data_IF_743319612562
#
_entry.id   IF_743319612562
#
_cell.length_a   1.000
_cell.length_b   1.000
_cell.length_c   1.000
_cell.angle_alpha   90.00
_cell.angle_beta   90.00
_cell.angle_gamma   90.00
#
_symmetry.space_group_name_H-M   'P 1'
#
loop_
_entity.id
_entity.type
_entity.pdbx_description
1 polymer ?
#
# COMPACT_ATOMS: atom_id res chain seq x y z
N UNK A 1 17.39 1.88 6.62
CA UNK A 1 16.30 1.56 5.35
C UNK A 1 16.17 2.95 5.18
N UNK A 2 15.80 3.47 3.53
CA UNK A 2 15.71 4.61 2.96
C UNK A 2 14.23 4.20 2.14
N UNK A 3 13.64 5.55 2.11
CA UNK A 3 12.55 5.74 1.17
C UNK A 3 13.20 4.84 -0.33
N UNK A 4 12.67 4.84 -1.35
CA UNK A 4 12.36 4.64 -2.71
C UNK A 4 12.32 5.90 -3.33
N UNK A 5 12.11 7.38 -3.18
CA UNK A 5 12.71 8.46 -3.72
C UNK A 5 13.88 8.80 -2.73
N UNK A 6 14.42 8.60 -2.11
CA UNK A 6 15.56 9.02 -0.64
C UNK A 6 15.11 10.23 -0.20
N UNK A 7 14.17 10.64 -0.44
CA UNK A 7 13.71 11.98 0.19
C UNK A 7 13.19 11.69 2.25
N UNK A 8 13.64 11.91 3.09
CA UNK A 8 13.24 12.29 4.22
C UNK A 8 13.39 13.87 5.28
N UNK A 9 12.87 14.16 5.87
CA UNK A 9 12.73 15.69 6.82
C UNK A 9 12.24 15.01 8.27
N UNK A 10 13.10 15.01 9.11
CA UNK A 10 13.17 14.79 10.30
C UNK A 10 11.91 15.54 11.16
N UNK A 11 11.23 16.59 10.63
CA UNK A 11 10.32 17.33 10.69
C UNK A 11 8.98 16.97 10.40
N UNK A 12 9.11 15.91 9.94
CA UNK A 12 7.56 15.17 8.68
C UNK A 12 6.99 14.72 9.37
N UNK A 13 5.90 14.30 9.74
CA UNK A 13 4.98 13.11 9.54
C UNK A 13 4.21 13.04 8.78
N UNK A 14 4.07 12.02 7.84
CA UNK A 14 2.52 11.53 6.54
C UNK A 14 1.67 10.80 7.26
N UNK A 15 0.49 10.80 6.60
CA UNK A 15 -0.48 10.33 6.95
C UNK A 15 0.17 8.58 6.63
N UNK A 16 -1.15 7.94 7.39
CA UNK A 16 -0.94 6.21 7.01
C UNK A 16 -0.81 6.04 5.76
N UNK A 17 -2.80 6.69 5.09
CA UNK A 17 -2.56 6.12 3.97
C UNK A 17 -2.01 6.06 3.07
N UNK A 18 -1.08 7.66 2.55
CA UNK A 18 -0.42 7.87 1.82
C UNK A 18 1.11 7.27 1.96
N UNK A 19 1.49 7.22 3.46
CA UNK A 19 2.40 5.66 3.16
C UNK A 19 2.42 4.86 2.99
N UNK A 20 1.21 4.09 2.71
CA UNK A 20 0.81 3.03 2.40
C UNK A 20 0.53 2.93 0.67
N UNK A 21 0.09 3.89 0.22
CA UNK A 21 -0.54 3.91 -1.16
C UNK A 21 0.81 4.26 -2.04
N UNK A 22 1.66 5.09 -1.46
CA UNK A 22 3.40 5.34 -2.05
C UNK A 22 4.34 4.63 -1.64
N UNK A 23 3.91 3.45 -1.08
CA UNK A 23 5.35 2.35 -0.28
C UNK A 23 6.14 2.81 0.36
N UNK A 24 5.89 4.17 1.30
CA UNK A 24 6.87 4.71 2.04
C UNK A 24 7.92 3.43 2.93
N UNK A 25 8.90 3.61 3.03
CA UNK A 25 9.78 2.12 3.87
C UNK A 25 9.91 3.03 5.07
N UNK A 26 10.24 4.69 5.46
CA UNK A 26 10.65 4.70 6.61
C UNK A 26 9.32 4.86 7.59
N UNK A 27 8.10 5.42 7.23
CA UNK A 27 7.08 5.48 7.89
C UNK A 27 6.45 3.75 8.23
N UNK A 28 6.86 2.79 7.66
CA UNK A 28 6.51 1.54 7.72
C UNK A 28 7.42 1.47 8.76
N UNK A 29 8.49 1.14 9.44
CA UNK A 29 9.50 1.00 9.68
C UNK A 29 9.02 1.56 11.14
N UNK A 30 8.56 2.91 11.12
CA UNK A 30 8.30 3.88 12.29
C UNK A 30 7.28 3.17 13.49
N UNK A 31 6.27 3.14 12.26
CA UNK A 31 4.87 1.61 12.26
C UNK A 31 4.91 0.79 13.02
N UNK A 32 5.92 -0.07 12.66
CA UNK A 32 6.31 -1.63 13.22
C UNK A 32 7.32 -1.06 14.71
N UNK A 33 7.96 -0.06 15.08
CA UNK A 33 8.41 0.04 16.43
C UNK A 33 7.58 0.34 17.04
N UNK A 34 6.55 1.07 16.75
CA UNK A 34 4.68 1.82 17.58
C UNK A 34 4.06 0.43 17.98
N UNK A 35 4.03 -0.14 16.80
CA UNK A 35 3.12 -1.31 16.96
C UNK A 35 3.53 -2.29 17.76
N UNK A 36 4.71 -2.58 17.72
CA UNK A 36 6.01 -4.21 18.30
C UNK A 36 5.32 -5.77 17.55
N UNK A 37 6.48 -6.07 17.18
CA UNK A 37 6.93 -7.19 16.32
C UNK A 37 5.68 -8.31 16.99
N UNK A 38 5.32 -8.47 18.51
CA UNK A 38 4.13 -9.50 18.62
C UNK A 38 2.49 -9.11 18.03
N UNK A 39 2.38 -8.04 17.78
CA UNK A 39 1.39 -7.57 17.17
C UNK A 39 1.63 -8.56 15.83
N UNK A 40 2.31 -8.38 15.15
CA UNK A 40 2.37 -9.07 13.54
C UNK A 40 2.70 -10.60 13.60
N UNK A 41 3.61 -11.08 14.43
CA UNK A 41 3.69 -12.61 15.31
C UNK A 41 1.75 -12.82 15.17
N UNK A 42 0.99 -12.46 16.04
CA UNK A 42 -0.58 -12.52 16.34
C UNK A 42 -1.13 -12.57 14.85
N UNK A 43 -0.69 -12.02 14.30
CA UNK A 43 -1.61 -11.32 12.91
C UNK A 43 -1.31 -12.38 11.83
N UNK A 44 0.28 -13.11 11.68
CA UNK A 44 0.81 -13.67 10.87
C UNK A 44 -0.31 -15.27 11.02
N UNK A 45 0.48 -15.79 12.63
CA UNK A 45 -0.15 -17.00 13.15
C UNK A 45 -2.09 -16.83 12.79
N UNK A 46 -2.74 -16.02 12.99
CA UNK A 46 -3.98 -15.74 12.30
C UNK A 46 -4.47 -16.39 11.06
N UNK A 47 -3.21 -16.23 10.68
CA UNK A 47 -3.34 -16.17 8.73
C UNK A 47 -2.69 -17.52 8.51
N UNK A 48 -2.32 -18.36 9.67
CA UNK A 48 -1.78 -19.47 9.52
C UNK A 48 -0.23 -19.25 8.44
N UNK A 49 0.32 -18.18 8.12
CA UNK A 49 1.89 -18.01 7.87
C UNK A 49 2.71 -18.99 8.38
N UNK A 50 3.68 -19.18 8.35
CA UNK A 50 4.96 -19.80 9.01
C UNK A 50 6.12 -18.44 8.58
N UNK A 51 5.76 -17.99 9.86
CA UNK A 51 7.32 -16.93 9.80
C UNK A 51 8.42 -16.88 10.82
N UNK A 52 9.36 -16.41 10.54
CA UNK A 52 10.50 -16.98 11.29
C UNK A 52 10.29 -16.01 12.73
N UNK A 53 10.72 -16.56 13.92
CA UNK A 53 10.25 -15.78 15.36
C UNK A 53 11.29 -14.79 15.89
N UNK A 54 12.51 -15.16 14.83
CA UNK A 54 13.19 -14.23 15.34
C UNK A 54 12.50 -12.40 14.79
N UNK A 55 12.60 -11.35 15.95
CA UNK A 55 12.36 -10.06 15.65
C UNK A 55 13.74 -8.83 14.91
N UNK A 56 13.20 -8.82 13.81
CA UNK A 56 13.64 -8.21 12.59
C UNK A 56 12.88 -6.73 12.66
N UNK A 57 13.02 -5.75 12.32
CA UNK A 57 12.63 -4.49 11.85
C UNK A 57 12.83 -4.75 10.23
N UNK A 58 13.21 -5.75 9.29
CA UNK A 58 13.11 -5.81 7.97
C UNK A 58 11.94 -6.80 7.65
N UNK A 59 11.39 -7.42 8.53
CA UNK A 59 9.75 -8.00 8.18
C UNK A 59 8.85 -7.41 7.48
N UNK A 60 9.16 -6.24 8.43
CA UNK A 60 8.46 -4.93 7.93
C UNK A 60 8.22 -4.55 6.28
N UNK A 61 9.22 -5.11 6.11
CA UNK A 61 9.84 -4.63 4.45
C UNK A 61 9.25 -5.78 3.78
N UNK A 62 9.14 -6.93 4.03
CA UNK A 62 8.59 -7.79 3.37
C UNK A 62 10.07 -8.52 3.18
N UNK A 63 10.84 -8.94 4.26
CA UNK A 63 11.78 -10.06 4.22
C UNK A 63 10.95 -11.60 4.11
N UNK A 64 10.29 -11.48 4.54
CA UNK A 64 9.24 -13.03 4.57
C UNK A 64 9.29 -13.80 3.57
N UNK A 65 9.64 -14.70 3.28
CA UNK A 65 9.31 -15.74 2.00
C UNK A 65 7.89 -16.40 1.88
N UNK A 66 7.27 -16.00 1.02
CA UNK A 66 6.13 -16.61 0.51
C UNK A 66 5.64 -16.84 -0.57
N UNK A 67 5.15 -17.89 -0.65
CA UNK A 67 3.84 -18.54 -2.25
C UNK A 67 3.04 -17.14 -2.50
N UNK A 68 3.00 -17.45 -4.42
CA UNK A 68 2.03 -16.50 -4.49
C UNK A 68 0.87 -17.13 -3.72
N UNK A 69 0.65 -18.52 -3.64
CA UNK A 69 -0.63 -18.59 -3.31
C UNK A 69 -1.24 -18.39 -1.78
N UNK A 70 -0.43 -18.36 -0.97
CA UNK A 70 -0.43 -17.59 0.40
C UNK A 70 -0.64 -16.25 0.43
N UNK A 71 0.12 -15.28 -0.57
CA UNK A 71 -0.59 -13.71 -0.73
C UNK A 71 -1.69 -13.80 -1.37
N UNK A 72 -2.12 -14.53 -2.48
CA UNK A 72 -3.73 -14.57 -2.81
C UNK A 72 -4.89 -14.72 -1.30
N UNK A 73 -4.12 -16.00 -1.01
CA UNK A 73 -5.19 -16.09 0.15
C UNK A 73 -5.29 -15.34 1.46
N UNK A 74 -3.85 -14.13 1.61
CA UNK A 74 -4.06 -13.15 2.43
C UNK A 74 -4.77 -11.71 1.88
N UNK A 75 -4.81 -11.77 0.47
CA UNK A 75 -5.86 -10.37 -0.19
C UNK A 75 -6.84 -10.82 0.01
N UNK A 76 -7.53 -12.29 -0.48
CA UNK A 76 -8.60 -12.95 -0.26
C UNK A 76 -9.37 -12.51 0.85
N UNK A 77 -8.58 -12.38 1.89
CA UNK A 77 -9.23 -12.16 3.34
C UNK A 77 -9.80 -10.81 3.48
N UNK A 78 -8.56 -9.85 2.35
CA UNK A 78 -9.35 -8.44 2.30
C UNK A 78 -10.44 -8.27 1.75
N UNK A 79 -10.56 -8.98 0.52
CA UNK A 79 -11.49 -9.33 -0.06
C UNK A 79 -12.75 -9.13 0.59
N UNK A 80 -12.97 -10.69 1.27
CA UNK A 80 -13.68 -11.00 2.31
C UNK A 80 -13.77 -10.35 3.64
N UNK A 81 -13.94 -9.05 3.66
CA UNK A 81 -14.47 -8.10 4.68
C UNK A 81 -13.31 -8.90 6.25
N UNK A 82 -12.09 -9.53 6.06
CA UNK A 82 -11.35 -9.78 7.61
C UNK A 82 -11.77 -11.38 7.70
N UNK A 83 -12.69 -11.88 6.82
CA UNK A 83 -13.11 -13.92 6.86
C UNK A 83 -11.41 -14.17 6.33
N UNK A 84 -10.75 -14.88 6.58
CA UNK A 84 -9.79 -15.99 6.49
C UNK A 84 -10.85 -17.10 5.87
N UNK A 85 -9.45 -17.79 5.10
CA UNK A 85 -10.68 -19.10 4.13
C UNK A 85 -8.63 -20.00 4.52
N UNK A 86 -8.89 -21.00 5.26
CA UNK A 86 -7.92 -21.98 5.34
C UNK A 86 -7.50 -22.97 3.95
N UNK A 87 -8.25 -23.89 3.31
CA UNK A 87 -8.53 -24.45 2.20
C UNK A 87 -8.65 -23.37 1.27
N UNK A 88 -7.53 -23.57 0.25
CA UNK A 88 -7.37 -23.28 -1.44
C UNK A 88 -8.55 -24.38 -1.86
N UNK A 89 -9.30 -24.11 -2.67
CA UNK A 89 -10.73 -24.90 -3.19
C UNK A 89 -10.59 -24.67 -4.52
N UNK A 90 -10.41 -25.49 -5.53
CA UNK A 90 -10.04 -25.88 -6.83
C UNK A 90 -11.24 -26.44 -7.71
N UNK A 91 -11.60 -27.58 -6.63
CA UNK A 91 -13.00 -28.54 -7.40
C UNK A 91 -14.05 -28.70 -6.10
N UNK A 92 -14.98 -28.16 -6.91
CA UNK A 92 -16.51 -28.17 -5.92
C UNK A 92 -17.52 -29.79 -6.00
N UNK A 93 -16.70 -30.64 -7.12
CA UNK A 93 -17.47 -31.80 -7.60
C UNK A 93 -17.18 -32.39 -8.23
N UNK A 94 -16.38 -33.95 -8.06
CA UNK A 94 -16.15 -35.04 -9.00
C UNK A 94 -17.01 -36.04 -9.43
N UNK A 95 -17.58 -36.02 -10.36
CA UNK A 95 -18.32 -37.08 -10.91
C UNK A 95 -17.89 -38.39 -11.71
N UNK A 96 -18.66 -39.72 -12.02
CA UNK A 96 -18.16 -40.69 -12.99
C UNK A 96 -19.07 -40.08 -14.03
N UNK A 97 -18.40 -40.83 -15.23
CA UNK A 97 -18.95 -40.50 -16.80
C UNK A 97 -21.11 -41.04 -16.73
N UNK A 98 -21.29 -41.47 -15.51
CA UNK A 98 -22.97 -41.71 -15.28
C UNK A 98 -23.28 -40.35 -14.99
N UNK A 99 -22.61 -39.39 -14.32
CA UNK A 99 -23.27 -38.45 -13.15
C UNK A 99 -23.17 -38.85 -11.68
N UNK A 100 -22.77 -39.71 -10.65
CA UNK A 100 -22.81 -40.57 -9.53
C UNK A 100 -21.65 -39.70 -9.08
N UNK A 101 -21.89 -38.72 -7.99
CA UNK A 101 -20.80 -38.01 -7.61
C UNK A 101 -20.42 -38.98 -6.55
N UNK A 102 -18.92 -38.80 -6.67
CA UNK A 102 -17.73 -39.71 -5.89
C UNK A 102 -17.39 -38.78 -4.87
N UNK A 103 -17.73 -37.24 -5.27
CA UNK A 103 -16.93 -36.77 -4.05
C UNK A 103 -17.65 -35.38 -4.14
N UNK A 104 -17.90 -34.31 -3.43
CA UNK A 104 -18.70 -33.26 -3.16
C UNK A 104 -17.56 -32.03 -2.21
N UNK A 105 -17.38 -30.88 -2.11
CA UNK A 105 -16.61 -29.71 -1.66
C UNK A 105 -17.69 -30.13 -0.15
N UNK A 106 -17.09 -30.42 1.00
CA UNK A 106 -17.65 -30.49 2.28
C UNK A 106 -18.72 -29.20 2.94
N UNK A 107 -17.41 -27.82 2.32
CA UNK A 107 -17.50 -26.91 2.98
C UNK A 107 -16.35 -26.09 2.64
N UNK A 108 -16.12 -24.79 3.10
CA UNK A 108 -15.10 -24.41 3.14
C UNK A 108 -14.95 -24.07 4.83
N UNK A 109 -13.76 -24.30 5.70
CA UNK A 109 -13.54 -23.49 7.03
C UNK A 109 -12.75 -21.98 6.87
N UNK A 110 -13.69 -21.42 7.53
CA UNK A 110 -13.46 -20.13 7.61
C UNK A 110 -13.20 -19.37 9.21
N UNK A 111 -12.83 -18.15 8.94
CA UNK A 111 -12.04 -17.54 10.26
C UNK A 111 -12.05 -16.12 10.52
N UNK A 112 -12.94 -15.22 11.13
CA UNK A 112 -13.13 -13.82 11.08
C UNK A 112 -11.79 -13.45 11.82
N UNK A 113 -10.58 -12.76 10.93
CA UNK A 113 -9.62 -12.30 11.86
C UNK A 113 -9.22 -10.86 11.74
N UNK A 114 -9.93 -10.34 10.82
CA UNK A 114 -9.87 -8.71 11.29
C UNK A 114 -11.30 -8.14 11.26
N UNK A 115 -11.44 -7.36 11.96
CA UNK A 115 -12.52 -6.50 11.79
C UNK A 115 -12.90 -5.79 10.49
N UNK A 116 -14.89 -5.76 10.50
CA UNK A 116 -15.00 -5.26 8.97
C UNK A 116 -14.36 -4.31 8.94
N UNK A 117 -14.77 -3.40 9.86
CA UNK A 117 -14.62 -2.11 9.88
C UNK A 117 -12.65 -1.99 9.17
N UNK A 118 -12.32 -2.56 10.01
CA UNK A 118 -10.54 -2.45 9.71
C UNK A 118 -10.45 -2.83 8.41
N UNK A 119 -10.88 -3.72 8.19
CA UNK A 119 -10.71 -4.17 6.68
C UNK A 119 -11.40 -2.92 5.64
N UNK A 120 -12.29 -2.44 5.44
CA UNK A 120 -12.68 -1.49 5.44
C UNK A 120 -11.84 -0.28 4.71
N UNK A 121 -11.34 0.07 5.90
CA UNK A 121 -10.48 1.27 5.84
C UNK A 121 -9.04 0.73 5.02
N UNK A 122 -8.37 -0.44 4.97
CA UNK A 122 -7.44 -1.03 4.81
C UNK A 122 -7.65 -0.94 3.27
N UNK A 123 -9.12 -1.14 2.72
CA UNK A 123 -9.71 -1.42 1.14
C UNK A 123 -9.62 0.12 0.87
N UNK A 124 -9.82 0.76 1.50
CA UNK A 124 -9.74 2.59 1.35
C UNK A 124 -8.34 3.15 0.74
N UNK A 125 -7.58 2.52 1.97
CA UNK A 125 -5.82 2.91 1.78
C UNK A 125 -5.38 2.44 0.25
N UNK A 126 -5.99 1.04 -0.05
CA UNK A 126 -5.44 0.29 -1.03
C UNK A 126 -5.72 0.24 -2.39
N UNK A 127 -7.69 1.20 -2.34
CA UNK A 127 -8.12 1.78 -3.55
C UNK A 127 -7.01 3.13 -3.88
N UNK A 128 -6.84 4.00 -3.14
CA UNK A 128 -5.87 4.89 -3.25
C UNK A 128 -4.59 4.57 -3.85
N UNK A 129 -3.94 3.43 -3.27
CA UNK A 129 -2.33 3.24 -4.13
C UNK A 129 -2.59 3.00 -5.73
N UNK A 130 -3.67 2.14 -5.74
CA UNK A 130 -4.34 1.93 -7.02
C UNK A 130 -4.56 3.39 -7.98
N UNK A 131 -5.64 4.09 -7.57
CA UNK A 131 -5.60 5.43 -7.93
C UNK A 131 -5.09 7.19 -8.15
N UNK A 132 -4.17 7.30 -6.93
CA UNK A 132 -2.86 7.81 -7.27
C UNK A 132 -1.43 7.87 -6.61
N UNK A 133 -1.76 6.32 -5.97
CA UNK A 133 -0.61 5.76 -5.57
C UNK A 133 0.31 5.02 -6.74
N UNK A 134 1.51 4.22 -5.96
CA UNK A 134 2.09 2.99 -6.76
C UNK A 134 1.44 2.25 -8.31
N UNK A 135 0.18 1.92 -7.66
CA UNK A 135 -0.66 1.45 -8.67
C UNK A 135 -1.35 2.26 -9.87
N UNK A 136 -1.14 3.44 -10.09
CA UNK A 136 -1.89 4.52 -10.90
C UNK A 136 -2.24 4.05 -12.41
N UNK A 137 -1.15 3.18 -12.83
CA UNK A 137 -0.99 2.61 -14.22
C UNK A 137 -2.30 1.99 -14.52
N UNK A 138 -3.21 1.18 -13.39
CA UNK A 138 -4.09 0.90 -13.67
C UNK A 138 -5.00 1.61 -14.13
N UNK A 139 -5.01 3.28 -14.09
CA UNK A 139 -5.91 3.88 -14.46
C UNK A 139 -5.21 4.36 -15.63
N UNK A 140 -4.21 5.28 -15.58
CA UNK A 140 -3.51 6.07 -16.60
C UNK A 140 -3.42 5.15 -18.07
N UNK A 141 -2.69 3.77 -17.63
CA UNK A 141 -2.52 2.87 -18.97
C UNK A 141 -3.43 2.17 -19.54
N UNK A 142 -4.25 1.45 -18.65
CA UNK A 142 -5.05 0.16 -18.58
C UNK A 142 -6.39 1.03 -18.66
N UNK A 143 -6.89 1.76 -18.28
CA UNK A 143 -8.08 2.88 -18.45
C UNK A 143 -9.46 2.03 -17.49
N UNK A 144 -8.43 1.24 -16.70
CA UNK A 144 -9.67 0.40 -15.62
C UNK A 144 -10.72 1.45 -14.96
N UNK A 145 -11.88 1.59 -15.43
CA UNK A 145 -12.77 2.25 -14.53
C UNK A 145 -13.74 1.77 -13.21
N UNK A 146 -13.53 0.35 -12.95
CA UNK A 146 -14.05 -0.60 -11.76
C UNK A 146 -12.91 -0.28 -10.68
N UNK A 147 -14.26 -0.32 -9.19
CA UNK A 147 -13.57 -0.18 -7.99
C UNK A 147 -12.40 -1.61 -8.07
N UNK A 148 -10.78 -1.25 -7.60
CA UNK A 148 -10.52 -1.94 -7.61
C UNK A 148 -9.05 -1.76 -6.44
N UNK A 149 -8.41 -2.63 -5.51
CA UNK A 149 -7.94 -2.04 -4.43
C UNK A 149 -6.67 -3.32 -4.64
N UNK A 150 -5.53 -2.53 -4.60
CA UNK A 150 -4.11 -2.99 -4.63
C UNK A 150 -2.65 -2.88 -4.24
N UNK A 151 -1.64 -3.36 -4.28
CA UNK A 151 -0.18 -3.04 -3.99
C UNK A 151 0.78 -3.42 -4.99
N UNK A 152 1.64 -2.33 -5.03
CA UNK A 152 2.76 -3.33 -5.72
C UNK A 152 3.71 -3.45 -4.64
N UNK A 153 4.72 -4.63 -5.41
CA UNK A 153 5.77 -4.97 -4.26
C UNK A 153 7.56 -5.46 -5.22
N UNK A 154 8.03 -5.04 -4.88
CA UNK A 154 9.16 -4.94 -5.28
C UNK A 154 10.77 -5.36 -4.25
N UNK A 155 11.03 -6.54 -4.54
CA UNK A 155 12.20 -6.92 -3.76
C UNK A 155 13.29 -6.16 -3.91
N UNK A 156 14.67 -6.61 -3.00
CA UNK A 156 15.76 -5.78 -3.11
C UNK A 156 16.65 -5.91 -4.64
N UNK A 157 17.10 -5.64 -5.22
CA UNK A 157 18.47 -5.64 -6.55
C UNK A 157 17.08 -5.86 -7.38
N UNK A 158 15.57 -5.73 -7.35
CA UNK A 158 14.58 -6.16 -8.47
C UNK A 158 14.94 -7.87 -8.76
N UNK A 159 15.07 -8.84 -7.66
CA UNK A 159 14.88 -9.99 -8.04
C UNK A 159 13.73 -10.15 -8.37
N UNK A 160 12.61 -9.94 -7.75
CA UNK A 160 10.78 -9.66 -7.82
C UNK A 160 10.39 -8.53 -7.69
N UNK A 161 9.44 -8.77 -8.82
CA UNK A 161 8.26 -7.45 -8.85
C UNK A 161 6.98 -8.43 -8.49
N UNK A 162 6.12 -7.90 -7.55
CA UNK A 162 5.23 -8.38 -7.48
C UNK A 162 3.56 -7.40 -7.66
N UNK A 163 2.68 -7.92 -7.90
CA UNK A 163 1.56 -7.24 -8.03
C UNK A 163 0.42 -7.84 -7.49
N UNK A 164 -0.44 -7.55 -6.41
CA UNK A 164 -2.12 -7.89 -6.01
C UNK A 164 -2.52 -6.91 -5.94
N UNK A 165 -4.34 -7.43 -6.54
CA UNK A 165 -5.14 -6.67 -6.86
C UNK A 165 -6.19 -7.77 -6.33
N UNK A 166 -7.45 -6.51 -5.93
CA UNK A 166 -8.56 -7.52 -5.61
C UNK A 166 -9.99 -7.15 -6.17
N UNK A 167 -11.13 -7.14 -6.25
CA UNK A 167 -12.12 -6.69 -5.81
C UNK A 167 -13.17 -7.60 -5.09
N UNK A 168 -14.18 -7.58 -4.26
CA UNK A 168 -14.78 -8.65 -3.61
C UNK A 168 -14.86 -9.93 -3.93
N UNK A 169 -15.17 -10.13 -5.34
CA UNK A 169 -15.13 -11.16 -5.90
C UNK A 169 -14.24 -12.20 -6.77
N UNK A 170 -12.88 -11.53 -7.19
CA UNK A 170 -11.98 -11.72 -7.52
C UNK A 170 -10.43 -11.23 -6.89
N UNK A 171 -9.26 -12.23 -6.66
CA UNK A 171 -8.40 -11.71 -6.45
C UNK A 171 -7.27 -12.30 -7.45
N UNK A 172 -6.30 -11.18 -7.52
CA UNK A 172 -5.44 -11.40 -8.96
C UNK A 172 -3.90 -11.31 -8.26
N UNK A 173 -3.17 -12.05 -8.11
CA UNK A 173 -1.55 -12.16 -7.58
C UNK A 173 -0.78 -12.23 -8.61
N UNK A 174 0.07 -11.54 -9.50
CA UNK A 174 1.18 -11.58 -9.90
C UNK A 174 2.79 -11.49 -9.57
N UNK A 175 3.43 -12.41 -9.89
CA UNK A 175 4.77 -12.60 -9.66
C UNK A 175 5.70 -12.33 -10.71
N UNK A 176 6.44 -11.46 -11.27
CA UNK A 176 7.78 -11.56 -11.94
C UNK A 176 8.75 -11.96 -11.19
N UNK A 177 9.73 -12.95 -11.87
CA UNK A 177 11.26 -12.99 -11.60
C UNK A 177 11.48 -14.47 -11.91
N UNK A 178 13.00 -14.48 -11.66
CA UNK A 178 13.94 -15.89 -12.25
C UNK A 178 13.71 -16.64 -11.32
N UNK A 179 13.77 -18.10 -11.79
CA UNK A 179 14.12 -19.12 -10.42
C UNK A 179 15.29 -18.65 -9.66
N UNK A 180 15.95 -18.09 -10.50
CA UNK A 180 17.62 -17.80 -9.58
C UNK A 180 17.30 -16.35 -9.28
N UNK A 181 17.88 -15.72 -8.41
CA UNK A 181 18.08 -14.28 -7.61
C UNK A 181 19.32 -13.45 -8.37
N UNK A 182 19.98 -14.13 -8.53
CA UNK A 182 21.33 -13.69 -9.33
C UNK A 182 21.01 -12.94 -10.58
N UNK A 183 19.47 -13.68 -11.61
CA UNK A 183 19.08 -12.68 -12.30
C UNK A 183 18.11 -12.52 -12.23
N UNK A 184 18.45 -11.01 -12.48
CA UNK A 184 17.31 -9.70 -11.80
C UNK A 184 17.76 -8.44 -12.93
N UNK A 185 17.21 -7.50 -12.69
CA UNK A 185 17.22 -6.39 -13.54
C UNK A 185 18.23 -5.11 -12.71
N UNK A 186 18.97 -4.76 -13.27
CA UNK A 186 19.71 -3.58 -12.36
C UNK A 186 18.79 -2.55 -12.12
N UNK A 187 17.55 -2.14 -12.21
CA UNK A 187 17.16 -1.05 -11.87
C UNK A 187 15.90 -1.30 -12.25
N UNK A 188 14.68 0.44 -11.89
CA UNK A 188 13.69 0.37 -11.53
C UNK A 188 12.57 -0.32 -12.84
N UNK A 189 13.22 -1.03 -13.98
CA UNK A 189 12.67 -1.49 -14.60
C UNK A 189 12.31 -2.80 -14.10
N UNK A 190 13.10 -3.55 -13.05
CA UNK A 190 12.44 -4.74 -12.74
C UNK A 190 11.95 -4.42 -11.46
N UNK A 191 11.07 -3.17 -11.23
CA UNK A 191 9.41 -2.64 -10.27
C UNK A 191 8.81 -3.98 -10.34
N UNK A 192 7.85 -4.19 -9.28
CA UNK A 192 6.75 -4.46 -9.17
C UNK A 192 5.49 -3.87 -10.05
N UNK A 193 5.77 -2.45 -10.23
CA UNK A 193 4.94 -1.46 -11.30
C UNK A 193 5.01 -1.83 -12.87
N UNK A 194 6.50 -1.76 -12.45
CA UNK A 194 7.07 -2.28 -14.18
C UNK A 194 7.05 -4.01 -14.93
N UNK A 195 6.88 -5.05 -14.25
CA UNK A 195 6.88 -6.06 -14.77
C UNK A 195 5.40 -6.76 -14.35
N UNK A 196 5.27 -6.73 -12.94
CA UNK A 196 3.66 -8.05 -12.84
C UNK A 196 2.55 -6.70 -12.62
N UNK A 197 2.45 -5.56 -12.43
CA UNK A 197 1.26 -4.59 -12.60
C UNK A 197 0.67 -4.73 -13.94
N UNK A 198 1.67 -4.63 -15.42
CA UNK A 198 1.34 -4.80 -16.44
C UNK A 198 0.26 -6.01 -17.09
N UNK A 199 0.86 -7.22 -16.58
CA UNK A 199 0.05 -8.31 -16.42
C UNK A 199 -1.09 -8.54 -15.95
N UNK A 200 -1.16 -8.12 -14.92
CA UNK A 200 -2.52 -7.76 -13.69
C UNK A 200 -4.06 -7.26 -14.84
N UNK A 201 -2.82 -5.75 -15.15
CA UNK A 201 -3.66 -4.81 -15.57
C UNK A 201 -4.38 -5.04 -17.34
N UNK A 202 -3.39 -5.57 -18.05
CA UNK A 202 -3.78 -6.15 -19.31
C UNK A 202 -5.49 -7.43 -18.81
N UNK A 203 -4.93 -8.10 -17.90
CA UNK A 203 -6.17 -9.29 -17.28
C UNK A 203 -7.51 -8.69 -17.09
N UNK A 204 -7.40 -7.45 -16.06
CA UNK A 204 -8.67 -6.79 -15.72
C UNK A 204 -8.74 -5.93 -16.69
N UNK A 205 -8.52 -5.69 -17.77
CA UNK A 205 -8.96 -4.66 -18.89
C UNK A 205 -9.67 -5.59 -19.47
N UNK A 206 -8.96 -7.21 -19.98
CA UNK A 206 -9.71 -8.36 -20.52
C UNK A 206 -10.85 -8.39 -20.08
N UNK A 207 -11.27 -8.56 -18.65
CA UNK A 207 -12.28 -8.92 -17.75
C UNK A 207 -13.53 -7.54 -17.69
N UNK A 208 -12.85 -6.67 -17.73
CA UNK A 208 -13.70 -5.30 -17.58
C UNK A 208 -14.58 -4.93 -19.05
N UNK A 209 -13.36 -5.08 -20.32
CA UNK A 209 -14.21 -5.05 -21.55
C UNK A 209 -15.36 -6.07 -21.91
N UNK A 210 -15.38 -7.52 -21.05
CA UNK A 210 -16.55 -8.38 -21.41
C UNK A 210 -17.64 -7.97 -19.95
N UNK A 211 -18.74 -8.12 -21.14
CA UNK A 211 -20.06 -7.88 -19.86
C UNK A 211 -20.40 -8.65 -19.04
N UNK A 212 -20.15 -10.11 -19.42
CA UNK A 212 -20.39 -10.90 -18.09
C UNK A 212 -19.43 -11.47 -17.11
N UNK A 213 -17.93 -11.25 -17.76
CA UNK A 213 -16.90 -11.58 -16.51
C UNK A 213 -17.00 -9.88 -15.46
N UNK A 214 -17.11 -9.23 -15.96
CA UNK A 214 -17.29 -7.74 -15.64
C UNK A 214 -18.01 -8.13 -14.64
N UNK A 215 -19.74 -8.34 -15.25
CA UNK A 215 -20.39 -8.55 -13.52
C UNK A 215 -20.26 -9.63 -12.51
N UNK A 216 -19.66 -10.08 -13.20
CA UNK A 216 -19.42 -11.58 -12.17
C UNK A 216 -18.50 -10.82 -11.11
N UNK A 217 -17.14 -10.89 -11.68
CA UNK A 217 -15.95 -10.16 -10.92
C UNK A 217 -15.57 -9.05 -10.65
N UNK A 218 -16.17 -8.04 -11.06
CA UNK A 218 -15.57 -6.48 -10.80
C UNK A 218 -16.61 -5.62 -10.18
N UNK A 219 -17.39 -6.13 -9.41
CA UNK A 219 -18.40 -5.68 -8.55
C UNK A 219 -18.03 -4.44 -7.53
N UNK A 220 -18.71 -3.32 -7.25
CA UNK A 220 -18.03 -2.05 -6.32
C UNK A 220 -18.19 -2.89 -4.91
N UNK A 221 -16.91 -2.27 -4.07
CA UNK A 221 -16.88 -2.68 -2.69
C UNK A 221 -18.25 -1.59 -1.83
N UNK A 222 -18.74 -2.31 -1.17
CA UNK A 222 -19.64 -1.53 0.08
C UNK A 222 -18.88 -1.42 1.23
N UNK A 223 -18.21 0.33 0.95
CA UNK A 223 -17.32 0.44 2.44
C UNK A 223 -17.56 1.25 3.15
N UNK A 224 -18.28 0.84 4.61
CA UNK A 224 -18.50 2.08 5.63
C UNK A 224 -17.86 3.31 5.29
N UNK A 225 -18.79 4.54 4.92
CA UNK A 225 -18.15 5.47 4.72
C UNK A 225 -17.59 6.14 6.17
N UNK A 226 -16.19 5.76 6.30
CA UNK A 226 -15.14 6.69 7.78
C UNK A 226 -13.93 7.05 6.88
N UNK A 227 -13.65 8.47 7.18
CA UNK A 227 -12.38 9.05 7.33
C UNK A 227 -11.08 8.91 7.06
N UNK A 228 -10.95 7.36 6.75
CA UNK A 228 -9.52 7.39 6.93
C UNK A 228 -8.35 8.45 5.77
N UNK A 229 -9.04 8.49 4.49
CA UNK A 229 -8.29 9.20 3.93
C UNK A 229 -8.46 10.74 4.19
N UNK A 230 -9.27 11.33 4.94
CA UNK A 230 -9.31 12.99 5.20
C UNK A 230 -8.26 13.58 6.03
N UNK A 231 -7.24 12.81 6.52
CA UNK A 231 -6.48 13.71 6.72
C UNK A 231 -5.09 14.70 5.75
N UNK A 232 -4.45 15.54 6.20
CA UNK A 232 -3.49 16.10 4.66
C UNK A 232 -2.30 15.00 5.08
N UNK A 233 -2.03 14.56 3.26
CA UNK A 233 -0.76 13.55 3.27
C UNK A 233 0.65 14.15 4.63
N UNK A 234 0.74 14.99 4.36
CA UNK A 234 2.01 15.56 5.02
C UNK A 234 1.62 16.30 6.10
N UNK A 235 2.21 16.38 7.26
CA UNK A 235 2.31 17.47 8.39
C UNK A 235 3.48 17.83 8.95
N UNK A 236 4.53 19.49 9.27
CA UNK A 236 5.31 19.83 9.30
C UNK A 236 5.12 19.71 10.80
N UNK A 237 6.46 19.90 11.80
CA UNK A 237 6.69 19.55 13.38
C UNK A 237 6.87 21.10 13.38
N UNK A 238 7.30 21.60 14.48
CA UNK A 238 7.81 22.80 14.78
C UNK A 238 7.38 23.70 15.10
N UNK A 239 7.86 25.01 15.76
CA UNK A 239 7.06 26.23 15.68
C UNK A 239 6.75 26.72 14.03
N UNK A 240 7.50 26.56 13.41
CA UNK A 240 7.35 26.94 11.71
C UNK A 240 6.46 26.25 11.35
N UNK A 241 6.10 24.79 11.34
CA UNK A 241 5.01 23.81 10.69
C UNK A 241 3.72 24.49 11.59
N UNK A 242 3.71 24.79 12.99
CA UNK A 242 2.20 25.65 13.78
C UNK A 242 2.19 26.78 13.02
N UNK A 243 2.99 27.81 12.48
CA UNK A 243 2.63 29.00 11.98
C UNK A 243 2.04 28.73 10.61
N UNK A 244 2.81 28.22 9.60
CA UNK A 244 2.76 27.20 8.79
C UNK A 244 0.95 27.06 8.54
N UNK A 245 0.48 25.91 9.65
CA UNK A 245 -1.24 25.69 9.78
C UNK A 245 -1.96 26.40 10.06
N UNK A 246 -0.90 27.46 10.97
CA UNK A 246 -1.96 28.17 11.53
C UNK A 246 -2.64 30.03 10.85
N UNK A 247 -1.76 29.94 9.99
CA UNK A 247 -1.98 31.49 8.79
C UNK A 247 -1.93 30.83 7.45
N UNK A 248 -1.92 29.57 7.28
CA UNK A 248 -2.58 29.57 5.59
C UNK A 248 -2.05 29.37 4.68
N UNK A 249 -0.56 28.24 4.69
CA UNK A 249 -0.04 28.25 3.29
C UNK A 249 -0.81 26.50 3.01
N UNK A 250 -1.48 26.51 2.57
CA UNK A 250 -2.36 25.56 1.70
C UNK A 250 -0.87 24.73 0.74
N UNK A 251 -0.18 23.79 0.82
CA UNK A 251 1.07 23.16 0.04
C UNK A 251 -0.19 22.79 -1.41
N UNK A 252 -0.46 23.28 -1.99
CA UNK A 252 -1.94 22.12 -2.92
C UNK A 252 -1.57 22.51 -4.43
N UNK A 253 -0.66 24.05 -4.86
CA UNK A 253 -0.15 24.49 -6.22
C UNK A 253 1.33 23.51 -6.53
N UNK A 254 0.96 22.66 -7.77
CA UNK A 254 2.01 22.50 -8.25
C UNK A 254 3.19 23.17 -8.96
N UNK A 255 2.80 24.47 -8.87
CA UNK A 255 4.25 25.79 -9.30
C UNK A 255 4.75 26.18 -8.32
N UNK A 256 4.66 25.79 -6.69
CA UNK A 256 5.97 25.90 -5.81
C UNK A 256 6.13 24.53 -5.85
N UNK A 257 6.46 23.22 -6.09
CA UNK A 257 7.00 22.20 -6.36
C UNK A 257 8.40 22.55 -7.00
N UNK A 258 8.31 23.17 -8.64
CA UNK A 258 9.23 23.51 -9.51
C UNK A 258 9.86 24.33 -8.89
N UNK A 259 9.37 25.50 -8.44
CA UNK A 259 9.99 26.69 -7.40
C UNK A 259 11.30 25.87 -6.37
N UNK A 260 10.67 25.32 -5.77
CA UNK A 260 11.87 24.50 -4.58
C UNK A 260 12.50 23.54 -5.38
N UNK A 261 12.41 22.92 -6.05
CA UNK A 261 13.78 22.28 -7.08
C UNK A 261 14.40 22.92 -7.42
N UNK A 262 14.19 24.13 -7.63
CA UNK A 262 14.97 25.16 -8.71
C UNK A 262 16.13 25.64 -7.10
N UNK A 263 15.30 26.21 -5.90
CA UNK A 263 16.25 26.82 -5.51
C UNK A 263 17.24 25.97 -4.22
N UNK A 264 17.66 25.19 -4.68
CA UNK A 264 18.55 24.16 -4.20
C UNK A 264 20.30 24.76 -4.77
N UNK A 265 20.36 25.80 -4.33
CA UNK A 265 21.84 26.37 -4.45
C UNK A 265 21.74 27.23 -3.35
N UNK A 266 22.31 27.13 -1.71
CA UNK A 266 22.54 26.81 -0.76
C UNK A 266 21.67 27.68 0.48
N UNK A 267 20.83 27.21 1.41
CA UNK A 267 19.95 27.33 2.19
C UNK A 267 20.46 28.28 3.03
N UNK A 268 21.26 28.45 3.87
CA UNK A 268 21.76 28.30 4.75
C UNK A 268 22.27 30.28 5.23
N UNK A 269 22.20 31.14 4.65
CA UNK A 269 21.84 32.64 4.55
C UNK A 269 20.99 33.52 4.76
N UNK A 270 19.62 33.01 4.22
CA UNK A 270 18.66 33.94 3.85
C UNK A 270 17.34 33.86 4.71
N UNK A 271 17.29 32.74 5.63
CA UNK A 271 16.51 32.32 7.06
C UNK A 271 16.34 32.87 8.05
N UNK A 272 17.62 32.94 8.51
CA UNK A 272 18.15 33.40 9.86
C UNK A 272 18.12 35.00 9.92
N UNK A 273 18.23 35.45 9.07
CA UNK A 273 17.70 36.67 9.31
C UNK A 273 16.09 37.73 8.83
N UNK A 274 15.89 36.48 8.29
CA UNK A 274 13.79 37.25 7.99
C UNK A 274 13.52 36.90 9.65
N UNK A 275 13.24 35.52 9.92
CA UNK A 275 12.93 35.09 11.71
C UNK A 275 13.71 35.90 13.23
N UNK A 276 14.92 35.87 12.97
CA UNK A 276 15.21 36.59 13.80
C UNK A 276 14.93 38.65 14.11
N UNK A 277 14.39 38.94 12.76
CA UNK A 277 13.72 40.20 12.81
C UNK A 277 12.55 40.39 13.19
N UNK A 278 11.68 39.42 12.98
CA UNK A 278 10.38 39.02 13.96
C UNK A 278 10.40 38.80 15.35
N UNK A 279 11.17 37.93 15.43
CA UNK A 279 11.21 37.98 17.31
C UNK A 279 11.70 38.90 17.95
N UNK A 280 13.24 39.75 17.30
CA UNK A 280 13.53 40.89 18.27
C UNK A 280 12.31 41.43 18.08
N UNK A 281 10.82 41.38 17.13
CA UNK A 281 10.26 42.95 17.06
C UNK A 281 9.18 43.05 18.08
N UNK A 282 8.81 41.02 18.30
CA UNK A 282 7.91 41.09 19.28
C UNK A 282 8.35 41.01 20.99
N UNK A 283 9.77 40.78 20.78
CA UNK A 283 10.10 41.19 22.71
C UNK A 283 10.53 41.95 23.30
N UNK A 284 10.94 43.10 22.12
CA UNK A 284 11.66 44.17 22.27
C UNK A 284 10.58 45.83 23.73
N UNK A 285 9.31 44.92 24.08
CA UNK A 285 8.62 46.05 25.01
C UNK A 285 8.72 45.44 25.90
N UNK A 286 9.70 45.28 27.32
CA UNK A 286 9.42 45.04 28.68
C UNK A 286 10.89 45.17 29.07
N UNK A 287 11.68 46.50 29.43
CA UNK A 287 12.48 46.73 30.39
C UNK A 287 12.24 48.09 30.94
N UNK A 288 11.49 48.33 31.98
CA UNK A 288 11.80 48.99 32.77
C UNK A 288 11.32 48.30 34.50
#
# INVERSE_FOLDING_TARGET
>A
PENYDHTSSEDTQVALWYALAHSMNLPTIDLYFKVGHEALLNLCNRLNLEIPIHETPSLALGTAELSLLEMVKIYGTFARKGVFTEDFMMIKKIEDANGQVLWQQPGLKTRQIISHEITDELTAMLQTAIDSGTGTRMRTTYGLKCDLAGKTGTAQNYTDAWFMAYTPKLVVGVRVGASDPSIHFINGLGSGSALALPIAGTTLHTIESDSKLRAEYLVPFYISADTTTDCPAFREKGVEGFFNRLFGKDLNSEDERKEALRQNKDPDKKNRTKVGRFFNRLFKGKKK
#
